data_IF_591909505798
#
_entry.id   IF_591909505798
#
_cell.length_a   1.000
_cell.length_b   1.000
_cell.length_c   1.000
_cell.angle_alpha   90.00
_cell.angle_beta   90.00
_cell.angle_gamma   90.00
#
_symmetry.space_group_name_H-M   'P 1'
#
loop_
_entity.id
_entity.type
_entity.pdbx_description
1 polymer ?
#
# COMPACT_ATOMS: atom_id res chain seq x y z
N UNK A 1 26.88 -5.43 -6.80
CA UNK A 1 27.47 -6.24 -5.39
C UNK A 1 26.53 -6.87 -4.53
N UNK A 2 25.01 -6.66 -4.59
CA UNK A 2 23.75 -7.41 -4.53
C UNK A 2 23.76 -8.55 -5.34
N UNK A 3 24.14 -8.71 -6.31
CA UNK A 3 23.98 -9.84 -7.51
C UNK A 3 25.12 -10.29 -7.17
N UNK A 4 26.31 -10.06 -6.90
CA UNK A 4 27.28 -10.83 -6.52
C UNK A 4 27.35 -11.18 -5.06
N UNK A 5 26.65 -10.78 -3.92
CA UNK A 5 26.53 -11.62 -2.60
C UNK A 5 25.61 -12.81 -2.83
N UNK A 6 24.20 -12.21 -3.62
CA UNK A 6 22.92 -13.27 -3.69
C UNK A 6 23.75 -14.55 -4.45
N UNK A 7 24.38 -13.97 -5.38
CA UNK A 7 25.28 -15.50 -6.27
C UNK A 7 26.21 -15.87 -5.11
N UNK A 8 26.72 -15.75 -4.43
CA UNK A 8 27.42 -16.20 -3.17
C UNK A 8 26.90 -17.51 -1.86
N UNK A 9 25.84 -15.83 -1.86
CA UNK A 9 24.65 -16.94 -0.48
C UNK A 9 23.19 -17.74 -0.63
N UNK A 10 23.85 -18.26 -2.02
CA UNK A 10 22.38 -18.31 -3.02
C UNK A 10 21.23 -19.40 -2.34
N UNK A 11 21.30 -20.56 -2.00
CA UNK A 11 20.54 -21.62 -2.35
C UNK A 11 19.24 -21.84 -1.54
N UNK A 12 19.69 -21.54 -0.52
CA UNK A 12 18.69 -21.28 0.90
C UNK A 12 17.74 -19.53 1.05
N UNK A 13 17.95 -19.00 0.47
CA UNK A 13 17.27 -17.37 0.85
C UNK A 13 15.69 -17.65 0.53
N UNK A 14 15.12 -17.70 1.47
CA UNK A 14 13.43 -17.55 1.28
C UNK A 14 12.82 -16.20 1.70
N UNK A 15 14.11 -14.99 1.67
CA UNK A 15 13.29 -14.10 2.51
C UNK A 15 14.34 -12.73 2.25
N UNK A 16 14.59 -11.83 1.37
CA UNK A 16 15.09 -10.58 1.28
C UNK A 16 15.02 -9.47 1.87
N UNK A 17 15.91 -9.13 3.31
CA UNK A 17 15.75 -7.96 3.82
C UNK A 17 16.41 -6.61 3.43
N UNK A 18 16.10 -5.48 2.85
CA UNK A 18 16.43 -4.12 2.48
C UNK A 18 16.30 -2.86 3.57
N UNK A 19 16.93 -2.10 3.02
CA UNK A 19 17.16 -0.78 3.78
C UNK A 19 17.08 0.24 2.27
N UNK A 20 17.54 1.39 2.22
CA UNK A 20 17.26 3.08 0.89
C UNK A 20 18.82 2.33 0.10
N UNK A 21 19.89 1.93 0.92
CA UNK A 21 20.93 1.79 0.42
C UNK A 21 20.80 0.68 -1.48
N UNK A 22 20.13 -0.61 -1.06
CA UNK A 22 20.61 -1.64 -2.03
C UNK A 22 18.82 -1.31 -2.82
N UNK A 23 19.75 -1.63 -4.23
CA UNK A 23 18.31 -1.34 -5.20
C UNK A 23 18.50 -3.08 -5.63
N UNK A 24 16.66 -3.35 -5.63
CA UNK A 24 16.39 -4.66 -5.67
C UNK A 24 15.64 -4.68 -7.20
N UNK A 25 16.03 -4.73 -8.15
CA UNK A 25 15.67 -4.11 -9.83
C UNK A 25 15.23 -6.15 -9.93
N UNK A 26 14.54 -5.79 -11.44
CA UNK A 26 14.07 -6.07 -12.29
C UNK A 26 14.75 -7.59 -12.39
N UNK A 27 16.70 -7.30 -12.74
CA UNK A 27 17.49 -8.58 -13.07
C UNK A 27 17.67 -8.93 -11.86
N UNK A 28 17.69 -8.30 -10.49
CA UNK A 28 17.75 -9.31 -9.64
C UNK A 28 16.93 -10.33 -8.91
N UNK A 29 15.61 -10.26 -9.39
CA UNK A 29 14.32 -10.41 -8.95
C UNK A 29 14.46 -11.66 -9.87
N UNK A 30 14.65 -11.59 -11.17
CA UNK A 30 14.62 -12.70 -11.99
C UNK A 30 15.70 -13.57 -12.20
N UNK A 31 17.13 -13.24 -11.61
CA UNK A 31 18.01 -13.55 -11.57
C UNK A 31 17.51 -15.40 -11.29
N UNK A 32 18.54 -16.28 -11.46
CA UNK A 32 18.42 -17.71 -10.84
C UNK A 32 18.32 -17.65 -9.91
N UNK A 33 19.50 -16.98 -9.01
CA UNK A 33 19.44 -16.47 -7.58
C UNK A 33 19.10 -16.40 -6.62
N UNK A 34 17.80 -15.49 -7.17
CA UNK A 34 16.44 -15.56 -6.90
C UNK A 34 15.17 -16.43 -6.88
N UNK A 35 15.42 -17.78 -7.32
CA UNK A 35 14.27 -18.77 -7.70
C UNK A 35 13.82 -19.25 -6.38
N UNK A 36 14.17 -19.43 -5.25
CA UNK A 36 13.09 -19.59 -3.69
C UNK A 36 13.17 -17.94 -3.35
N UNK A 37 12.85 -17.38 -3.45
CA UNK A 37 12.50 -15.84 -2.97
C UNK A 37 11.16 -15.48 -2.65
N UNK A 38 10.06 -15.86 -2.09
CA UNK A 38 9.40 -15.32 -1.79
C UNK A 38 8.88 -14.35 -1.34
N UNK A 39 9.56 -13.70 -0.52
CA UNK A 39 9.58 -12.56 0.34
C UNK A 39 10.44 -11.14 0.23
N UNK A 40 9.84 -10.15 -0.23
CA UNK A 40 11.22 -8.88 -0.07
C UNK A 40 10.68 -7.76 1.14
N UNK A 41 11.45 -7.46 2.65
CA UNK A 41 11.05 -6.98 3.14
C UNK A 41 11.88 -5.55 2.87
N UNK A 42 11.15 -4.23 2.89
CA UNK A 42 11.77 -2.86 2.90
C UNK A 42 11.80 -2.71 4.38
N UNK A 43 12.72 -2.35 5.48
CA UNK A 43 12.68 -1.81 6.56
C UNK A 43 13.05 -0.47 6.60
N UNK A 44 11.91 0.25 6.43
CA UNK A 44 11.17 1.52 5.94
C UNK A 44 10.01 1.85 4.94
N UNK A 45 9.29 3.25 5.55
CA UNK A 45 8.19 3.49 4.64
C UNK A 45 8.21 3.58 3.20
N UNK A 46 9.09 4.12 2.07
CA UNK A 46 9.31 4.08 1.19
C UNK A 46 9.50 2.31 0.86
N UNK A 47 9.45 2.12 -0.52
CA UNK A 47 9.81 1.18 -1.43
C UNK A 47 9.80 1.60 -3.46
N UNK A 48 11.11 2.97 -3.06
CA UNK A 48 11.54 3.19 -4.38
C UNK A 48 12.61 2.42 -5.08
N UNK A 49 13.13 1.60 -4.12
CA UNK A 49 14.63 1.30 -4.68
C UNK A 49 13.83 -0.94 -4.51
N UNK A 50 12.86 -0.62 -4.56
CA UNK A 50 12.46 -2.45 -5.00
C UNK A 50 11.53 -2.12 -6.39
N UNK A 51 11.88 -2.96 -7.46
CA UNK A 51 10.92 -2.95 -8.43
C UNK A 51 9.89 -3.84 -8.05
N UNK A 52 9.09 -3.26 -7.52
CA UNK A 52 7.67 -3.85 -7.17
C UNK A 52 6.82 -4.59 -8.46
N UNK A 53 6.82 -4.35 -9.74
CA UNK A 53 6.53 -4.61 -10.45
C UNK A 53 6.89 -5.77 -11.44
N UNK A 54 8.24 -6.03 -11.15
CA UNK A 54 8.44 -7.38 -11.25
C UNK A 54 8.50 -8.17 -10.17
N UNK A 55 8.41 -7.81 -8.40
CA UNK A 55 8.11 -8.74 -7.74
C UNK A 55 6.95 -9.46 -7.35
N UNK A 56 5.86 -8.51 -8.39
CA UNK A 56 4.50 -8.70 -8.67
C UNK A 56 4.27 -10.19 -9.59
N UNK A 57 4.72 -9.62 -10.66
CA UNK A 57 5.16 -10.66 -11.73
C UNK A 57 5.67 -11.98 -11.35
N UNK A 58 6.53 -11.98 -10.41
CA UNK A 58 7.32 -13.42 -10.11
C UNK A 58 6.86 -13.88 -8.74
N UNK A 59 5.66 -13.25 -8.37
CA UNK A 59 4.63 -13.48 -7.18
C UNK A 59 5.52 -13.35 -5.98
N UNK A 60 6.45 -12.31 -5.72
CA UNK A 60 6.89 -12.41 -4.56
C UNK A 60 6.33 -11.30 -3.86
N UNK A 61 6.24 -11.52 -2.66
CA UNK A 61 4.96 -10.74 -1.67
C UNK A 61 6.46 -9.28 -1.03
N UNK A 62 6.19 -8.04 -1.60
CA UNK A 62 6.62 -6.89 -0.94
C UNK A 62 5.99 -6.35 0.37
N UNK A 63 6.87 -6.35 1.64
CA UNK A 63 6.84 -5.55 2.58
C UNK A 63 6.97 -4.72 3.04
N UNK A 64 6.94 -3.57 3.79
CA UNK A 64 7.15 -2.38 4.09
C UNK A 64 7.02 -2.45 5.71
N UNK A 65 7.56 -1.17 6.25
CA UNK A 65 7.36 -0.75 7.70
C UNK A 65 6.92 0.60 7.69
N UNK A 66 5.23 0.59 7.45
CA UNK A 66 4.98 2.22 7.46
C UNK A 66 4.84 3.29 8.62
N UNK A 67 4.74 2.71 9.63
CA UNK A 67 5.04 3.86 10.84
C UNK A 67 6.63 4.04 11.61
N UNK A 68 7.20 3.03 11.24
CA UNK A 68 8.65 3.58 11.77
C UNK A 68 9.62 3.91 11.81
N UNK A 69 9.26 4.97 10.83
CA UNK A 69 10.02 6.37 10.32
C UNK A 69 9.42 7.67 10.29
N UNK A 70 8.11 7.62 11.38
CA UNK A 70 7.66 9.16 10.80
C UNK A 70 7.45 10.09 11.48
N UNK A 71 8.13 9.97 13.04
CA UNK A 71 9.00 10.23 14.11
C UNK A 71 10.12 11.34 13.37
N UNK A 72 11.21 10.40 13.36
CA UNK A 72 12.35 10.69 12.82
C UNK A 72 12.26 12.14 11.44
N UNK A 73 11.34 11.41 10.30
CA UNK A 73 11.33 12.46 9.25
C UNK A 73 10.48 13.58 9.69
N UNK A 74 9.58 13.84 10.95
CA UNK A 74 8.68 14.44 11.01
C UNK A 74 9.37 15.58 12.35
N UNK A 75 10.56 15.60 13.30
CA UNK A 75 11.77 15.65 13.36
C UNK A 75 12.28 16.57 12.54
N UNK A 76 13.03 16.04 11.48
CA UNK A 76 14.39 16.58 10.63
C UNK A 76 13.31 17.51 10.05
N UNK A 77 11.94 17.22 9.16
CA UNK A 77 11.38 18.44 8.74
C UNK A 77 11.32 19.59 9.66
N UNK A 78 10.78 19.58 11.09
CA UNK A 78 10.82 20.30 12.02
C UNK A 78 12.56 21.70 11.71
N UNK A 79 13.26 20.44 12.04
CA UNK A 79 14.68 20.80 11.88
C UNK A 79 15.36 22.03 10.64
N UNK A 80 14.53 21.26 9.71
CA UNK A 80 14.96 22.05 8.09
C UNK A 80 14.40 23.11 8.33
N UNK A 81 12.99 23.43 8.99
CA UNK A 81 12.25 25.11 9.03
C UNK A 81 12.80 25.90 9.75
N UNK A 82 13.38 25.26 10.97
CA UNK A 82 14.07 26.19 12.13
C UNK A 82 15.37 26.41 11.39
N UNK A 83 16.14 25.30 10.53
CA UNK A 83 17.43 25.94 10.04
C UNK A 83 17.33 26.60 8.90
N UNK A 84 16.16 26.51 7.86
CA UNK A 84 16.05 27.71 7.26
C UNK A 84 15.26 29.32 7.53
N UNK A 85 15.01 29.37 9.04
CA UNK A 85 14.64 30.31 9.33
C UNK A 85 15.77 31.34 10.44
N UNK A 86 16.70 30.75 10.45
CA UNK A 86 18.01 30.97 11.04
C UNK A 86 19.22 30.55 10.09
N UNK A 87 19.20 30.16 9.20
CA UNK A 87 20.50 29.69 8.32
C UNK A 87 21.26 29.23 8.85
N UNK A 88 21.01 28.25 10.02
CA UNK A 88 21.99 27.71 10.65
C UNK A 88 23.03 27.01 10.25
N UNK A 89 23.10 26.34 8.82
CA UNK A 89 23.97 25.50 8.34
C UNK A 89 24.94 26.12 7.92
N UNK A 90 24.53 27.21 7.02
CA UNK A 90 25.47 28.60 6.54
C UNK A 90 26.40 29.20 7.25
N UNK A 91 25.62 29.80 8.61
CA UNK A 91 26.23 30.55 9.53
C UNK A 91 27.20 29.55 10.38
N UNK A 92 27.11 28.49 10.47
CA UNK A 92 27.92 27.40 11.23
C UNK A 92 29.03 27.06 10.05
N UNK A 93 28.83 27.00 9.11
CA UNK A 93 30.08 26.76 8.10
C UNK A 93 31.17 27.85 8.03
N UNK A 94 30.52 29.41 7.76
CA UNK A 94 31.09 30.33 7.94
C UNK A 94 32.00 30.53 9.06
N UNK A 95 31.34 30.24 9.98
CA UNK A 95 32.03 30.35 11.47
C UNK A 95 33.53 28.73 11.92
N UNK A 96 33.19 28.18 11.07
CA UNK A 96 34.43 26.61 11.01
C UNK A 96 35.85 27.80 9.79
N UNK A 97 35.35 28.65 9.10
CA UNK A 97 35.94 29.23 8.07
C UNK A 97 36.34 29.99 9.09
N UNK A 98 36.49 30.86 9.99
CA UNK A 98 36.99 31.35 11.07
C UNK A 98 36.43 33.09 10.40
N UNK A 99 35.48 33.03 10.25
CA UNK A 99 34.46 34.39 9.70
C UNK A 99 33.45 34.66 11.06
N UNK A 100 33.58 35.80 10.90
CA UNK A 100 31.91 36.34 12.05
C UNK A 100 31.79 37.35 11.49
N UNK A 101 30.51 36.60 10.43
CA UNK A 101 29.86 37.29 9.76
C UNK A 101 28.14 37.87 10.52
N UNK A 102 28.02 38.22 11.46
CA UNK A 102 26.61 38.51 12.27
C UNK A 102 25.87 39.11 11.49
N UNK A 103 26.26 40.21 11.03
CA UNK A 103 25.11 41.11 10.14
C UNK A 103 24.57 40.27 8.59
N UNK A 104 25.27 39.44 7.95
CA UNK A 104 24.89 38.58 6.95
C UNK A 104 23.65 37.83 7.62
N UNK A 105 23.77 36.90 8.55
CA UNK A 105 22.40 36.31 9.04
C UNK A 105 21.86 36.55 9.65
N UNK A 106 20.78 37.62 9.22
CA UNK A 106 19.38 37.74 9.41
C UNK A 106 18.07 36.67 9.55
N UNK A 107 18.35 36.45 9.93
CA UNK A 107 17.35 35.09 10.27
C UNK A 107 15.45 35.46 9.80
N UNK A 108 14.62 34.95 10.58
CA UNK A 108 13.36 35.42 11.14
C UNK A 108 12.74 34.27 12.24
N UNK A 109 11.59 34.93 13.03
CA UNK A 109 10.58 34.11 14.01
C UNK A 109 9.53 33.71 13.41
N UNK A 110 9.69 32.72 14.11
CA UNK A 110 8.73 31.46 13.55
C UNK A 110 7.04 31.73 13.74
N UNK A 111 7.05 32.42 15.00
CA UNK A 111 5.75 32.62 15.76
C UNK A 111 5.09 33.54 14.47
N UNK A 112 4.03 33.21 14.64
CA UNK A 112 3.18 33.83 13.73
C UNK A 112 2.84 33.47 12.37
N UNK A 113 4.27 33.29 12.05
CA UNK A 113 4.10 32.81 10.41
C UNK A 113 3.13 31.71 10.17
N UNK A 114 2.65 31.43 9.42
CA UNK A 114 1.94 30.83 8.32
C UNK A 114 2.40 29.36 7.92
N UNK A 115 3.05 28.35 8.17
CA UNK A 115 2.85 26.96 7.27
C UNK A 115 1.97 26.16 6.62
N UNK A 116 2.32 26.02 5.42
CA UNK A 116 1.30 24.87 4.71
C UNK A 116 1.87 23.68 4.58
N UNK A 117 0.93 22.92 4.96
CA UNK A 117 1.30 21.28 4.94
C UNK A 117 0.69 20.58 3.89
N UNK A 118 1.60 20.35 2.60
CA UNK A 118 0.51 19.26 1.80
C UNK A 118 0.47 17.50 1.72
N UNK A 119 -0.13 16.51 2.70
CA UNK A 119 -0.42 15.73 2.82
C UNK A 119 -0.26 15.82 4.40
N UNK A 120 -1.59 15.42 5.14
CA UNK A 120 -1.74 15.21 6.22
C UNK A 120 -2.00 14.13 7.08
N UNK A 121 -1.38 13.38 6.43
CA UNK A 121 -0.99 11.91 6.83
C UNK A 121 -0.11 11.63 8.19
N UNK A 122 0.37 10.44 8.94
CA UNK A 122 1.14 10.33 9.68
C UNK A 122 2.21 11.66 10.26
N UNK A 123 3.27 11.89 9.24
CA UNK A 123 4.35 12.76 8.86
C UNK A 123 3.88 14.12 9.22
N UNK A 124 2.49 14.57 8.31
CA UNK A 124 2.20 16.39 7.98
C UNK A 124 1.47 15.96 10.03
N UNK A 125 0.73 15.44 10.17
CA UNK A 125 0.42 15.52 11.11
C UNK A 125 1.32 15.79 12.70
N UNK A 126 2.29 15.01 12.68
CA UNK A 126 3.57 15.22 13.60
C UNK A 126 4.26 16.61 13.48
N UNK A 127 4.14 17.27 12.09
CA UNK A 127 4.86 18.39 12.17
C UNK A 127 3.99 19.08 12.39
N UNK A 128 2.59 19.46 12.23
CA UNK A 128 1.64 20.38 12.46
C UNK A 128 1.92 21.00 14.07
N UNK A 129 1.44 19.70 14.77
CA UNK A 129 1.29 19.75 15.87
C UNK A 129 3.07 20.44 16.36
N UNK A 130 3.85 20.12 16.28
CA UNK A 130 5.77 20.48 16.90
C UNK A 130 5.18 21.79 15.76
N UNK A 131 5.30 22.62 14.96
CA UNK A 131 5.14 23.66 14.63
C UNK A 131 4.06 24.62 15.04
N UNK A 132 3.00 24.03 15.69
CA UNK A 132 2.04 25.38 16.06
C UNK A 132 2.64 25.41 17.91
N UNK A 133 3.24 24.16 18.40
CA UNK A 133 4.30 25.10 19.95
C UNK A 133 5.10 25.78 19.56
N UNK A 134 5.91 25.78 18.20
CA UNK A 134 6.69 27.38 17.70
C UNK A 134 5.58 28.83 17.56
N UNK A 135 4.45 28.94 17.76
CA UNK A 135 3.55 29.75 17.53
C UNK A 135 3.24 29.96 16.26
N UNK A 136 3.24 28.96 15.23
CA UNK A 136 2.94 28.78 13.91
C UNK A 136 1.61 28.51 13.34
N UNK A 137 0.59 29.12 12.27
CA UNK A 137 -0.17 28.84 11.92
C UNK A 137 -0.12 28.13 10.83
N UNK A 138 -0.88 26.96 11.17
CA UNK A 138 -1.05 25.70 10.05
C UNK A 138 -2.13 25.88 8.98
N UNK A 139 -1.96 25.71 8.27
CA UNK A 139 -2.68 25.10 6.74
C UNK A 139 -2.34 24.04 5.88
N UNK A 140 -3.33 23.07 5.60
CA UNK A 140 -2.92 22.45 4.92
C UNK A 140 -4.32 21.57 3.68
N UNK A 141 -3.27 20.55 3.01
CA UNK A 141 -4.21 20.24 1.71
C UNK A 141 -3.99 18.48 1.87
N UNK A 142 -5.06 17.85 2.10
CA UNK A 142 -4.95 16.29 1.61
C UNK A 142 -6.57 15.79 1.09
N UNK A 143 -6.39 14.75 -0.19
CA UNK A 143 -7.66 14.50 -0.75
C UNK A 143 -8.10 13.64 -0.32
N UNK A 144 -7.49 12.86 0.79
CA UNK A 144 -7.63 11.31 1.56
C UNK A 144 -8.27 11.44 2.95
N UNK A 145 -7.72 12.92 3.98
CA UNK A 145 -8.23 13.16 5.00
C UNK A 145 -9.06 14.04 5.16
N UNK A 146 -10.05 13.61 5.88
CA UNK A 146 -10.95 14.21 5.97
C UNK A 146 -11.28 15.73 7.02
N UNK A 147 -11.65 16.59 6.79
CA UNK A 147 -11.20 17.97 6.99
C UNK A 147 -11.68 17.81 8.68
N UNK A 148 -12.36 16.91 9.03
CA UNK A 148 -12.60 16.55 10.61
C UNK A 148 -11.45 16.37 11.21
N UNK A 149 -10.94 15.03 10.46
CA UNK A 149 -9.42 14.89 11.32
C UNK A 149 -8.51 15.58 11.62
N UNK A 150 -8.49 16.44 10.30
CA UNK A 150 -7.09 17.61 10.26
C UNK A 150 -7.59 18.54 11.50
N UNK A 151 -8.64 18.76 11.53
CA UNK A 151 -9.04 19.84 12.54
C UNK A 151 -9.20 19.37 14.36
N UNK A 152 -8.69 18.25 14.21
CA UNK A 152 -8.80 17.69 15.56
C UNK A 152 -7.26 17.84 16.16
N UNK A 153 -6.34 18.05 15.21
CA UNK A 153 -4.49 18.25 15.51
C UNK A 153 -4.42 19.82 15.04
N UNK A 154 -5.37 20.84 14.96
CA UNK A 154 -5.24 22.38 14.83
C UNK A 154 -5.06 22.75 13.08
N UNK A 155 -5.22 21.76 12.35
CA UNK A 155 -4.84 22.15 10.82
C UNK A 155 -6.41 22.72 9.96
N UNK A 156 -6.40 23.44 9.87
CA UNK A 156 -7.29 23.90 8.76
C UNK A 156 -7.55 23.37 7.21
N UNK A 157 -8.13 22.55 6.62
CA UNK A 157 -7.95 22.14 5.20
C UNK A 157 -8.43 23.59 4.42
N UNK A 158 -7.72 23.90 3.56
CA UNK A 158 -8.30 24.73 2.46
C UNK A 158 -7.34 23.95 0.71
N UNK A 159 -8.83 24.55 0.22
CA UNK A 159 -7.94 24.26 -1.22
C UNK A 159 -7.15 24.95 -1.71
N UNK A 160 -5.45 24.19 -2.61
CA UNK A 160 -4.65 24.48 -2.65
C UNK A 160 -4.38 25.99 -3.25
N UNK A 161 -5.09 26.14 -4.21
CA UNK A 161 -5.23 28.12 -5.01
C UNK A 161 -5.22 29.20 -3.44
N UNK A 162 -5.99 28.38 -2.18
CA UNK A 162 -6.23 29.34 -1.29
C UNK A 162 -4.75 29.39 -0.56
N UNK A 163 -4.18 28.19 -0.17
CA UNK A 163 -2.84 28.00 0.63
C UNK A 163 -1.92 29.01 -0.06
N UNK A 164 -1.49 29.25 -1.60
CA UNK A 164 -0.38 29.10 -1.61
C UNK A 164 -0.23 31.11 -1.39
N UNK A 165 -1.30 31.58 -1.40
CA UNK A 165 -1.03 33.20 -1.21
C UNK A 165 -0.80 32.99 0.68
N UNK A 166 -1.33 32.54 1.14
CA UNK A 166 -1.03 32.64 2.63
C UNK A 166 0.16 32.13 3.56
N UNK A 167 0.96 31.37 2.97
CA UNK A 167 2.37 30.88 3.44
C UNK A 167 3.57 31.52 3.52
N UNK A 168 4.31 31.39 4.63
CA UNK A 168 5.61 31.59 4.98
C UNK A 168 6.38 30.63 4.47
N UNK A 169 6.13 29.40 5.26
CA UNK A 169 6.37 28.10 4.55
C UNK A 169 5.88 27.34 3.97
N UNK A 170 6.25 26.68 3.53
CA UNK A 170 5.88 24.83 2.36
C UNK A 170 6.43 23.73 2.80
N UNK A 171 5.64 22.86 3.37
CA UNK A 171 6.19 21.54 3.20
C UNK A 171 5.15 20.09 2.43
N UNK A 172 5.97 19.58 2.24
CA UNK A 172 5.58 18.31 1.62
C UNK A 172 5.46 17.13 2.35
N UNK A 173 4.51 16.34 2.45
CA UNK A 173 4.66 15.26 3.32
C UNK A 173 3.43 14.02 2.33
N UNK A 174 3.33 14.03 0.97
CA UNK A 174 2.82 13.25 0.18
C UNK A 174 3.50 12.06 -0.06
N UNK A 175 3.11 11.00 -0.78
CA UNK A 175 3.45 10.05 -1.71
C UNK A 175 3.94 10.71 -3.14
N UNK A 176 4.93 10.10 -4.03
CA UNK A 176 5.12 10.47 -5.36
C UNK A 176 4.26 9.83 -6.07
N UNK A 177 3.46 10.23 -6.84
CA UNK A 177 2.20 10.05 -7.95
C UNK A 177 1.66 10.90 -8.80
N UNK A 178 1.83 10.21 -10.64
CA UNK A 178 1.23 11.54 -11.10
C UNK A 178 0.89 12.50 -10.82
N UNK A 179 -0.47 12.65 -10.22
CA UNK A 179 -1.14 13.84 -9.31
C UNK A 179 -0.05 14.73 -8.42
N UNK A 180 1.31 14.36 -7.53
CA UNK A 180 1.90 15.44 -6.85
C UNK A 180 2.81 15.10 -7.50
N UNK A 181 3.65 14.68 -8.41
CA UNK A 181 4.72 14.87 -9.27
C UNK A 181 4.71 16.64 -9.34
N UNK A 182 5.41 17.34 -9.66
CA UNK A 182 5.66 18.97 -9.42
C UNK A 182 4.43 20.00 -9.14
N UNK A 183 3.82 19.34 -7.61
CA UNK A 183 3.26 19.64 -7.02
C UNK A 183 3.56 21.34 -6.93
N UNK A 184 4.71 21.69 -6.29
CA UNK A 184 5.04 22.70 -6.47
C UNK A 184 6.17 23.01 -7.81
N UNK A 185 5.48 24.06 -8.71
CA UNK A 185 6.26 24.18 -9.54
C UNK A 185 6.39 25.81 -10.30
N UNK A 186 6.36 25.99 -11.48
CA UNK A 186 6.76 27.74 -12.01
C UNK A 186 5.05 28.41 -11.59
N UNK A 187 4.67 27.49 -11.49
CA UNK A 187 3.04 28.24 -11.47
C UNK A 187 2.73 28.32 -10.47
N UNK A 188 2.78 27.23 -9.29
CA UNK A 188 2.22 27.40 -8.00
C UNK A 188 3.37 28.17 -7.27
N UNK A 189 4.92 28.40 -7.35
CA UNK A 189 5.56 29.37 -7.09
C UNK A 189 5.05 31.11 -7.14
N UNK A 190 4.69 30.96 -8.62
CA UNK A 190 4.24 31.90 -8.84
C UNK A 190 2.88 32.96 -8.03
N UNK A 191 2.15 31.92 -7.43
CA UNK A 191 0.63 32.09 -6.48
C UNK A 191 1.22 32.20 -5.01
N UNK A 192 2.52 31.87 -4.86
CA UNK A 192 3.01 31.76 -3.55
C UNK A 192 3.36 33.26 -2.91
N UNK A 193 3.34 33.79 -1.55
CA UNK A 193 4.17 34.79 -1.14
C UNK A 193 5.17 34.63 -1.61
N UNK A 194 5.68 36.06 -1.98
CA UNK A 194 7.49 36.42 -2.30
C UNK A 194 8.33 36.29 -1.32
N UNK A 195 9.25 35.56 -1.28
CA UNK A 195 10.26 35.25 -0.32
C UNK A 195 9.70 33.44 0.83
N UNK A 196 8.91 32.78 0.04
CA UNK A 196 8.41 31.52 0.26
C UNK A 196 9.32 30.62 0.84
N UNK A 197 9.37 30.11 2.11
CA UNK A 197 10.28 28.64 1.95
C UNK A 197 10.05 27.32 2.05
N UNK A 198 11.14 26.65 1.11
CA UNK A 198 10.01 25.29 1.24
C UNK A 198 10.74 24.23 1.73
N UNK A 199 10.04 23.03 1.91
CA UNK A 199 11.13 21.82 2.69
C UNK A 199 10.27 20.42 1.88
N UNK A 200 11.18 20.01 1.64
CA UNK A 200 11.03 18.53 0.95
C UNK A 200 11.93 17.55 2.01
N UNK A 201 11.45 16.61 2.56
CA UNK A 201 11.85 15.46 3.29
C UNK A 201 10.91 14.34 3.35
N UNK A 202 10.07 14.47 1.83
CA UNK A 202 9.26 13.45 1.81
C UNK A 202 9.41 12.46 0.43
N UNK A 203 9.85 12.66 -0.76
CA UNK A 203 10.25 12.45 -2.19
C UNK A 203 10.74 13.44 -2.82
N UNK A 204 11.90 13.13 -3.76
CA UNK A 204 12.65 13.71 -4.91
C UNK A 204 10.90 13.85 -5.58
N UNK A 205 11.16 14.77 -6.54
CA UNK A 205 10.07 15.15 -7.89
C UNK A 205 8.74 15.86 -7.56
N UNK A 206 8.31 15.49 -6.33
CA UNK A 206 7.21 16.50 -5.88
C UNK A 206 7.36 17.45 -5.75
N UNK A 207 8.51 18.21 -5.72
CA UNK A 207 8.45 19.69 -5.43
C UNK A 207 9.79 19.37 -7.47
N UNK A 208 9.08 20.40 -8.38
CA UNK A 208 10.00 20.88 -9.50
C UNK A 208 11.11 21.28 -9.06
N UNK A 209 12.06 20.47 -9.60
CA UNK A 209 13.71 21.20 -9.01
C UNK A 209 14.48 22.14 -9.79
N UNK A 210 13.54 22.12 -11.21
CA UNK A 210 13.88 23.08 -11.85
C UNK A 210 13.39 24.44 -11.87
N UNK A 211 11.95 24.61 -11.32
CA UNK A 211 11.10 25.57 -10.91
C UNK A 211 11.61 25.91 -9.53
N UNK A 212 12.09 25.26 -8.53
CA UNK A 212 12.64 25.80 -7.36
C UNK A 212 13.94 26.43 -7.96
N UNK A 213 15.03 25.50 -8.75
CA UNK A 213 16.03 27.06 -8.56
C UNK A 213 15.96 27.96 -9.28
N UNK A 214 14.67 28.22 -10.08
CA UNK A 214 14.01 29.78 -11.02
C UNK A 214 13.54 30.45 -10.08
N UNK A 215 12.84 29.76 -8.95
CA UNK A 215 11.99 30.50 -8.07
C UNK A 215 13.21 31.11 -7.29
N UNK A 216 14.23 30.62 -6.29
CA UNK A 216 15.26 30.61 -5.67
C UNK A 216 16.43 32.08 -6.16
N UNK A 217 16.35 31.94 -7.66
CA UNK A 217 17.39 32.73 -8.74
C UNK A 217 16.55 33.94 -8.73
N UNK A 218 14.79 34.40 -8.72
CA UNK A 218 14.14 35.23 -8.95
C UNK A 218 13.91 36.45 -7.34
N UNK A 219 14.19 35.09 -6.56
CA UNK A 219 13.73 35.76 -5.09
C UNK A 219 11.98 35.37 -5.05
N UNK A 220 11.54 34.56 -5.59
CA UNK A 220 10.14 34.21 -5.41
C UNK A 220 10.02 32.96 -3.92
N UNK A 221 11.78 32.25 -4.11
CA UNK A 221 11.32 31.28 -3.21
C UNK A 221 12.80 31.72 -1.80
N UNK A 222 12.42 31.92 -1.22
CA UNK A 222 13.48 32.35 -0.44
C UNK A 222 14.86 31.76 -0.02
N UNK A 223 13.96 30.45 0.19
CA UNK A 223 14.64 29.34 0.60
C UNK A 223 14.70 28.07 -0.02
N UNK A 224 15.30 26.80 0.68
CA UNK A 224 14.74 25.49 0.32
C UNK A 224 15.76 24.47 1.39
N UNK A 225 14.82 23.79 1.73
CA UNK A 225 15.78 22.59 2.66
C UNK A 225 15.30 21.13 1.90
N UNK A 226 16.10 20.59 1.40
CA UNK A 226 15.87 19.22 0.63
C UNK A 226 16.43 17.90 1.37
N UNK A 227 15.97 16.97 1.72
CA UNK A 227 16.49 15.63 1.89
C UNK A 227 16.61 15.02 0.78
N UNK A 228 15.81 14.76 0.07
CA UNK A 228 15.26 14.30 -1.34
C UNK A 228 15.78 14.46 -2.36
N UNK A 229 15.86 13.88 -3.93
CA UNK A 229 16.34 14.42 -4.86
C UNK A 229 15.38 13.59 -6.10
N UNK A 230 15.19 13.74 -7.28
CA UNK A 230 14.58 12.95 -8.57
C UNK A 230 16.08 11.82 -8.89
N UNK A 231 17.34 12.55 -8.58
CA UNK A 231 18.20 11.51 -8.40
C UNK A 231 18.65 11.41 -7.62
N UNK A 232 19.03 10.13 -7.03
CA UNK A 232 19.88 10.28 -5.66
C UNK A 232 20.91 8.95 -5.93
N UNK A 233 22.06 9.63 -5.87
CA UNK A 233 23.22 11.05 -5.72
C UNK A 233 22.48 11.96 -6.90
N UNK A 234 22.23 13.62 -6.53
CA UNK A 234 22.26 14.17 -7.25
C UNK A 234 23.22 14.28 -8.45
N UNK A 235 22.93 14.31 -9.35
CA UNK A 235 24.22 14.68 -10.43
C UNK A 235 24.28 16.13 -10.65
N UNK A 236 23.39 16.92 -10.79
CA UNK A 236 23.07 18.39 -10.62
C UNK A 236 23.35 18.61 -9.73
N UNK A 237 24.41 19.68 -9.37
CA UNK A 237 24.37 19.90 -8.41
C UNK A 237 23.72 22.12 -7.99
N UNK A 238 23.21 21.90 -9.26
CA UNK A 238 23.06 23.72 -8.72
C UNK A 238 22.05 24.05 -7.40
N UNK A 239 20.92 22.95 -7.71
CA UNK A 239 20.22 23.30 -6.49
C UNK A 239 21.22 23.11 -4.92
N UNK A 240 21.77 21.73 -4.66
CA UNK A 240 23.06 21.63 -3.73
C UNK A 240 23.77 22.32 -3.11
N UNK A 241 24.60 23.51 -4.01
CA UNK A 241 25.14 24.43 -3.95
C UNK A 241 25.34 25.81 -3.98
N UNK A 242 23.28 26.24 -4.23
CA UNK A 242 22.63 26.94 -4.17
C UNK A 242 22.87 27.57 -2.67
N UNK A 243 23.41 29.21 -2.50
CA UNK A 243 23.26 29.34 -1.20
C UNK A 243 22.30 29.51 -0.21
N UNK A 244 20.89 29.96 -0.48
CA UNK A 244 19.48 29.51 0.39
C UNK A 244 19.30 28.16 0.11
N UNK A 245 19.65 26.87 -0.13
CA UNK A 245 19.64 25.76 -0.22
C UNK A 245 20.22 25.03 1.23
N UNK A 246 19.43 24.10 1.97
CA UNK A 246 19.58 23.12 2.38
C UNK A 246 19.80 22.28 2.20
N UNK A 247 20.58 20.74 2.07
CA UNK A 247 20.48 20.08 1.40
C UNK A 247 21.26 18.66 2.59
N UNK A 248 20.58 17.59 2.32
CA UNK A 248 21.13 16.42 3.22
C UNK A 248 20.68 15.11 2.43
N UNK A 249 21.61 14.10 2.56
CA UNK A 249 21.45 13.08 1.89
C UNK A 249 20.64 12.13 2.15
N UNK A 250 19.23 12.02 2.47
CA UNK A 250 18.24 11.23 2.33
C UNK A 250 18.44 11.12 4.28
N UNK A 251 18.48 11.78 4.65
CA UNK A 251 18.59 11.53 6.05
C UNK A 251 17.29 10.93 6.92
N UNK A 252 16.03 11.69 6.64
CA UNK A 252 14.80 11.47 7.05
C UNK A 252 14.20 10.45 8.05
N UNK A 253 15.19 9.20 7.60
CA UNK A 253 15.29 7.79 8.65
C UNK A 253 16.51 7.22 9.52
N UNK A 254 17.21 8.02 9.02
CA UNK A 254 18.21 7.69 9.52
C UNK A 254 18.96 8.11 11.10
N UNK A 255 18.24 7.51 11.99
CA UNK A 255 18.00 7.53 13.17
C UNK A 255 18.46 6.50 13.58
N UNK A 256 18.84 6.07 14.67
CA UNK A 256 18.87 4.72 15.72
C UNK A 256 17.50 4.06 15.69
N UNK A 257 16.58 5.24 16.32
CA UNK A 257 14.93 4.85 16.55
C UNK A 257 14.34 4.00 15.41
N UNK A 258 14.48 5.10 14.61
CA UNK A 258 13.41 4.83 13.22
C UNK A 258 14.35 3.21 13.02
N UNK A 259 15.62 3.13 12.70
CA UNK A 259 16.52 1.84 12.15
C UNK A 259 15.72 0.66 13.50
N UNK A 260 16.09 0.82 14.61
CA UNK A 260 15.58 -0.31 15.61
C UNK A 260 14.34 -0.63 15.04
N UNK A 261 13.20 0.67 15.08
CA UNK A 261 11.72 0.49 14.95
C UNK A 261 11.71 -0.71 13.40
N UNK A 262 11.83 0.11 12.39
CA UNK A 262 11.74 -0.76 11.19
C UNK A 262 12.39 -1.88 11.35
N UNK A 263 13.64 -2.31 11.36
CA UNK A 263 14.34 -3.63 11.75
C UNK A 263 12.94 -4.73 12.44
N UNK A 264 12.73 -4.28 14.00
CA UNK A 264 11.55 -4.98 14.55
C UNK A 264 10.34 -5.17 13.85
N UNK A 265 10.34 -4.03 13.15
CA UNK A 265 8.25 -4.57 12.63
C UNK A 265 8.81 -5.28 11.58
N UNK A 266 10.11 -5.20 10.32
CA UNK A 266 9.95 -5.83 9.50
C UNK A 266 10.13 -7.73 10.16
N UNK A 267 11.06 -7.70 10.75
CA UNK A 267 11.16 -9.13 11.49
C UNK A 267 9.98 -9.80 12.04
N UNK A 268 9.06 -8.98 12.81
CA UNK A 268 7.77 -9.45 13.31
C UNK A 268 6.73 -9.49 11.82
N UNK A 269 6.68 -8.93 11.18
CA UNK A 269 5.99 -8.92 9.94
C UNK A 269 6.03 -10.34 9.14
N UNK A 270 7.88 -10.67 9.18
CA UNK A 270 7.93 -11.81 8.37
C UNK A 270 7.93 -13.46 9.58
N UNK A 271 7.80 -13.11 10.83
CA UNK A 271 7.68 -14.35 11.78
C UNK A 271 5.82 -14.27 11.26
N UNK A 272 5.08 -13.49 11.55
CA UNK A 272 3.76 -13.10 11.12
C UNK A 272 3.30 -13.79 9.71
N UNK A 273 4.07 -13.59 8.75
CA UNK A 273 3.94 -14.75 7.60
C UNK A 273 4.08 -16.05 7.47
N UNK A 274 5.71 -16.09 8.08
CA UNK A 274 5.85 -17.70 8.82
C UNK A 274 4.76 -18.75 9.42
N UNK A 275 3.84 -17.78 10.35
CA UNK A 275 2.77 -18.57 11.13
C UNK A 275 1.79 -18.30 10.56
N UNK A 276 1.50 -17.42 9.56
CA UNK A 276 0.30 -17.71 8.62
C UNK A 276 -0.70 -16.66 9.41
N UNK A 277 -0.36 -15.70 10.33
CA UNK A 277 -1.15 -14.21 10.93
C UNK A 277 -1.15 -13.53 10.07
N UNK A 278 -2.31 -12.36 10.12
CA UNK A 278 -2.61 -11.19 9.43
C UNK A 278 -1.42 -10.21 9.23
N UNK A 279 -1.21 -9.76 8.23
CA UNK A 279 -0.06 -9.60 7.33
C UNK A 279 -0.10 -7.51 7.72
N UNK A 280 0.81 -6.96 8.15
CA UNK A 280 0.81 -5.33 8.12
C UNK A 280 1.61 -5.09 6.90
N UNK A 281 1.86 -3.92 6.13
CA UNK A 281 2.87 -3.11 5.41
C UNK A 281 2.87 -4.06 4.13
N UNK A 282 1.92 -4.94 3.71
CA UNK A 282 1.93 -5.96 2.48
C UNK A 282 2.22 -4.58 0.88
N UNK A 283 2.89 -4.46 0.21
CA UNK A 283 2.95 -3.42 -0.56
C UNK A 283 1.98 -4.25 -1.97
N UNK A 284 2.45 -5.06 -2.82
CA UNK A 284 1.97 -6.14 -3.89
C UNK A 284 0.84 -6.83 -3.44
N UNK A 285 0.49 -6.90 -2.30
CA UNK A 285 -0.28 -8.29 -1.58
C UNK A 285 -0.91 -7.72 -0.95
N UNK A 286 -2.21 -6.73 -0.78
CA UNK A 286 -2.99 -6.51 -0.17
C UNK A 286 -4.04 -7.54 0.44
N UNK A 287 -4.31 -8.08 -0.42
CA UNK A 287 -5.48 -9.47 -0.35
C UNK A 287 -5.11 -9.99 0.80
N UNK A 288 -3.36 -10.43 0.99
CA UNK A 288 -2.65 -11.13 1.45
C UNK A 288 -2.85 -10.83 3.02
N UNK A 289 -2.93 -9.52 3.24
CA UNK A 289 -2.91 -8.51 4.72
C UNK A 289 -4.56 -9.18 5.65
N UNK A 290 -5.70 -9.95 4.80
CA UNK A 290 -6.43 -10.31 5.59
C UNK A 290 -7.37 -11.77 5.19
N UNK A 291 -6.18 -12.50 4.31
CA UNK A 291 -5.91 -13.88 3.58
C UNK A 291 -5.77 -14.38 4.84
N UNK A 292 -5.07 -14.72 5.97
CA UNK A 292 -4.24 -15.35 6.51
C UNK A 292 -4.80 -15.58 8.03
N UNK A 293 -6.20 -14.96 8.16
CA UNK A 293 -6.49 -15.53 9.73
C UNK A 293 -6.97 -16.83 9.56
N UNK A 294 -7.37 -17.33 10.78
CA UNK A 294 -7.82 -19.44 10.51
C UNK A 294 -9.43 -19.21 10.22
N UNK A 295 -10.11 -17.84 10.45
CA UNK A 295 -11.42 -17.66 9.76
C UNK A 295 -11.64 -18.17 8.22
N UNK A 296 -10.52 -17.08 7.12
CA UNK A 296 -10.52 -16.67 5.82
C UNK A 296 -9.79 -17.62 5.27
N UNK A 297 -9.09 -18.49 5.63
CA UNK A 297 -8.31 -19.86 4.89
C UNK A 297 -9.19 -20.59 3.99
N UNK A 298 -10.23 -21.52 4.88
CA UNK A 298 -11.81 -22.45 4.03
C UNK A 298 -11.98 -21.40 3.06
N UNK A 299 -12.66 -20.19 3.31
CA UNK A 299 -12.91 -19.35 2.00
C UNK A 299 -11.67 -19.45 0.72
N UNK A 300 -10.68 -19.09 0.74
CA UNK A 300 -9.78 -18.90 0.14
C UNK A 300 -9.67 -19.69 -0.98
N UNK A 301 -9.17 -21.35 -0.24
CA UNK A 301 -9.72 -22.94 -0.60
C UNK A 301 -10.85 -23.50 -1.64
N UNK A 302 -11.72 -22.99 -0.68
CA UNK A 302 -13.24 -22.48 -1.82
C UNK A 302 -13.46 -21.94 -2.76
N UNK A 303 -12.65 -20.62 -2.91
CA UNK A 303 -12.99 -19.72 -3.63
C UNK A 303 -11.53 -19.81 -4.84
N UNK A 304 -10.68 -20.25 -4.51
CA UNK A 304 -9.30 -21.12 -5.44
C UNK A 304 -9.78 -22.35 -6.34
N UNK A 305 -10.97 -23.03 -5.65
CA UNK A 305 -11.37 -24.96 -6.10
C UNK A 305 -12.54 -24.20 -7.18
N UNK A 306 -13.06 -22.82 -6.82
CA UNK A 306 -13.97 -22.65 -7.91
C UNK A 306 -13.47 -22.14 -9.18
N UNK A 307 -12.46 -21.33 -8.60
CA UNK A 307 -11.66 -20.78 -10.06
C UNK A 307 -11.18 -21.72 -11.04
N UNK A 308 -10.98 -23.03 -10.50
CA UNK A 308 -9.97 -24.01 -10.90
C UNK A 308 -11.08 -25.06 -11.75
N UNK A 309 -12.68 -25.12 -11.49
CA UNK A 309 -13.55 -25.39 -11.90
C UNK A 309 -14.09 -24.94 -12.67
N UNK A 310 -13.90 -23.32 -12.72
CA UNK A 310 -14.68 -22.49 -13.97
C UNK A 310 -13.46 -22.62 -14.93
N UNK A 311 -12.20 -22.60 -15.00
CA UNK A 311 -11.29 -23.14 -16.01
C UNK A 311 -11.75 -24.47 -16.24
N UNK A 312 -11.90 -25.48 -15.83
CA UNK A 312 -11.77 -27.09 -16.01
C UNK A 312 -13.27 -26.80 -17.30
N UNK A 313 -14.17 -25.81 -16.79
CA UNK A 313 -15.74 -25.73 -17.83
C UNK A 313 -15.12 -25.19 -18.68
N UNK A 314 -14.64 -23.92 -18.52
CA UNK A 314 -14.86 -22.91 -19.87
C UNK A 314 -13.41 -23.13 -20.79
N UNK A 315 -11.97 -24.08 -20.05
CA UNK A 315 -11.23 -24.60 -21.22
C UNK A 315 -10.24 -23.24 -21.44
N UNK A 316 -10.36 -22.22 -22.40
CA UNK A 316 -9.90 -21.02 -22.45
C UNK A 316 -10.69 -19.66 -22.15
N UNK A 317 -10.27 -19.15 -21.04
CA UNK A 317 -10.44 -18.34 -19.97
C UNK A 317 -10.55 -16.89 -20.76
N UNK A 318 -11.34 -16.52 -21.69
CA UNK A 318 -11.20 -14.96 -22.35
C UNK A 318 -12.77 -14.65 -22.03
N UNK A 319 -12.66 -13.25 -20.90
CA UNK A 319 -13.93 -12.59 -20.77
C UNK A 319 -13.80 -12.12 -19.51
N UNK A 320 -14.91 -12.21 -19.25
CA UNK A 320 -15.24 -11.52 -17.69
C UNK A 320 -15.66 -12.24 -16.35
N UNK A 321 -14.98 -12.35 -15.04
CA UNK A 321 -15.64 -13.00 -14.02
C UNK A 321 -15.75 -11.93 -12.80
N UNK A 322 -17.32 -12.89 -12.22
CA UNK A 322 -17.61 -11.57 -11.30
C UNK A 322 -17.81 -12.66 -9.50
N UNK A 323 -16.87 -12.30 -9.00
CA UNK A 323 -17.07 -13.07 -7.44
C UNK A 323 -17.90 -12.18 -7.01
N UNK A 324 -19.28 -12.73 -6.64
CA UNK A 324 -20.03 -12.40 -5.73
C UNK A 324 -20.16 -12.60 -4.34
N UNK A 325 -20.33 -12.24 -3.27
CA UNK A 325 -20.10 -12.63 -1.73
C UNK A 325 -21.59 -12.41 -1.38
N UNK A 326 -22.02 -12.76 -0.73
CA UNK A 326 -23.07 -12.89 0.65
C UNK A 326 -22.71 -13.22 1.66
N UNK A 327 -24.11 -12.28 2.35
CA UNK A 327 -24.13 -12.43 4.11
C UNK A 327 -23.10 -11.56 5.14
N UNK A 328 -23.33 -10.99 5.70
CA UNK A 328 -22.59 -10.30 6.55
C UNK A 328 -21.17 -10.02 7.00
N UNK A 329 -20.97 -11.61 6.97
CA UNK A 329 -19.86 -11.87 7.36
C UNK A 329 -18.69 -12.15 6.28
N UNK A 330 -18.91 -11.63 4.55
CA UNK A 330 -18.25 -11.57 3.60
C UNK A 330 -18.60 -10.30 3.26
N UNK A 331 -19.11 -9.01 3.83
CA UNK A 331 -19.08 -8.02 2.75
C UNK A 331 -17.78 -7.75 2.24
N UNK A 332 -16.52 -7.96 3.83
CA UNK A 332 -15.41 -6.92 3.65
C UNK A 332 -14.60 -8.12 2.63
N UNK A 333 -15.26 -9.72 2.17
CA UNK A 333 -14.32 -10.72 2.17
C UNK A 333 -13.67 -10.30 0.33
N UNK A 334 -14.43 -9.49 -0.21
CA UNK A 334 -13.77 -9.71 -1.86
C UNK A 334 -12.43 -9.24 -2.30
N UNK A 335 -11.68 -8.56 -1.07
CA UNK A 335 -10.54 -7.93 -1.20
C UNK A 335 -9.46 -9.38 -1.12
N UNK A 336 -10.06 -10.44 -0.67
CA UNK A 336 -8.90 -11.57 -0.54
C UNK A 336 -9.47 -12.79 -1.42
N UNK A 337 -11.04 -12.99 -1.52
CA UNK A 337 -11.64 -14.18 -2.59
C UNK A 337 -11.68 -13.69 -4.02
N UNK A 338 -11.22 -12.59 -4.35
CA UNK A 338 -11.51 -12.07 -6.19
C UNK A 338 -10.04 -12.68 -6.48
N UNK A 339 -8.68 -12.40 -6.15
CA UNK A 339 -7.46 -12.98 -6.34
C UNK A 339 -7.33 -14.18 -5.93
N UNK A 340 -8.35 -15.08 -5.37
CA UNK A 340 -7.91 -15.99 -4.82
C UNK A 340 -9.00 -17.27 -6.33
N UNK A 341 -9.62 -16.84 -6.82
CA UNK A 341 -10.45 -17.17 -7.71
C UNK A 341 -9.37 -17.00 -9.04
N UNK A 342 -9.15 -16.02 -8.88
CA UNK A 342 -7.65 -15.39 -10.42
C UNK A 342 -7.09 -16.35 -10.45
N UNK A 343 -6.41 -16.81 -9.01
CA UNK A 343 -4.80 -17.64 -8.61
C UNK A 343 -5.85 -19.10 -9.58
N UNK A 344 -7.00 -19.20 -9.14
CA UNK A 344 -7.57 -21.07 -9.77
C UNK A 344 -7.70 -21.09 -11.22
N UNK A 345 -8.39 -19.60 -11.73
CA UNK A 345 -8.77 -19.68 -12.76
C UNK A 345 -7.06 -20.16 -13.48
N UNK A 346 -6.37 -19.61 -13.39
CA UNK A 346 -4.82 -19.75 -13.69
C UNK A 346 -3.71 -20.52 -13.40
N UNK A 347 -3.98 -21.61 -12.98
CA UNK A 347 -3.53 -23.04 -11.85
C UNK A 347 -3.06 -23.62 -12.67
N UNK A 348 -3.24 -23.90 -13.92
CA UNK A 348 -2.59 -24.78 -15.21
C UNK A 348 -2.23 -24.14 -16.45
N UNK A 349 -2.48 -22.68 -16.30
CA UNK A 349 -1.98 -21.79 -17.48
C UNK A 349 -0.86 -21.28 -17.25
N UNK A 350 -1.02 -20.69 -16.17
CA UNK A 350 0.21 -19.85 -15.54
C UNK A 350 1.11 -20.25 -14.95
N UNK A 351 2.71 -20.45 -14.88
CA UNK A 351 3.79 -20.70 -13.70
C UNK A 351 3.55 -19.69 -12.73
N UNK A 352 3.42 -20.45 -11.53
CA UNK A 352 4.00 -19.90 -10.23
C UNK A 352 2.69 -18.42 -10.09
N UNK A 353 1.46 -18.94 -10.52
CA UNK A 353 0.51 -18.20 -9.83
C UNK A 353 0.04 -18.22 -8.23
N UNK A 354 0.12 -16.87 -7.98
CA UNK A 354 -0.67 -17.08 -6.13
C UNK A 354 -1.43 -15.91 -5.80
N UNK A 355 -1.64 -15.53 -4.74
CA UNK A 355 -2.55 -14.46 -4.32
C UNK A 355 -1.80 -12.90 -4.47
N UNK A 356 -0.56 -12.82 -4.72
CA UNK A 356 0.07 -11.55 -5.10
C UNK A 356 0.24 -11.25 -6.20
N UNK A 357 0.00 -12.53 -7.76
CA UNK A 357 0.48 -12.22 -9.17
C UNK A 357 -0.93 -12.41 -10.04
N UNK A 358 -2.06 -13.25 -9.24
CA UNK A 358 -3.23 -13.87 -10.08
C UNK A 358 -4.24 -12.56 -10.45
N UNK A 359 -4.65 -11.09 -9.47
CA UNK A 359 -4.98 -10.52 -10.59
C UNK A 359 -4.43 -10.14 -11.94
N UNK A 360 -3.31 -9.61 -11.48
CA UNK A 360 -2.43 -8.92 -13.08
C UNK A 360 -1.95 -10.00 -14.17
N UNK A 361 -2.16 -11.29 -13.38
CA UNK A 361 -1.92 -12.65 -14.54
C UNK A 361 -3.09 -12.57 -15.29
N UNK A 362 -4.21 -12.42 -14.82
CA UNK A 362 -5.28 -13.08 -15.14
C UNK A 362 -5.93 -11.28 -15.86
N UNK A 363 -5.75 -10.51 -16.13
CA UNK A 363 -5.31 -9.29 -16.65
C UNK A 363 -4.46 -9.24 -18.39
N UNK A 364 -3.56 -9.57 -18.27
CA UNK A 364 -2.74 -9.81 -19.02
C UNK A 364 -3.18 -11.06 -20.09
N UNK A 365 -3.18 -12.16 -19.48
CA UNK A 365 -4.38 -13.52 -20.20
C UNK A 365 -5.21 -12.78 -21.01
N UNK A 366 -6.20 -11.16 -20.62
CA UNK A 366 -7.08 -10.87 -21.04
C UNK A 366 -8.39 -11.09 -20.15
N UNK A 367 -8.40 -11.87 -18.88
CA UNK A 367 -9.24 -11.81 -18.23
C UNK A 367 -9.82 -10.63 -17.08
N UNK A 368 -11.26 -10.32 -17.52
CA UNK A 368 -11.47 -8.98 -16.03
C UNK A 368 -12.51 -10.14 -14.85
N UNK A 369 -11.32 -9.91 -14.00
CA UNK A 369 -12.04 -10.63 -12.68
C UNK A 369 -12.47 -9.15 -11.98
N UNK A 370 -13.60 -9.20 -11.70
CA UNK A 370 -14.14 -8.58 -10.56
C UNK A 370 -15.03 -8.86 -9.06
N UNK A 371 -15.38 -7.72 -8.69
CA UNK A 371 -16.28 -8.18 -7.13
C UNK A 371 -17.86 -7.46 -7.40
N UNK A 372 -18.80 -8.03 -7.50
CA UNK A 372 -19.79 -7.32 -6.91
C UNK A 372 -20.38 -7.52 -5.30
N UNK A 373 -20.85 -6.36 -4.44
CA UNK A 373 -21.28 -6.68 -3.39
C UNK A 373 -23.09 -6.69 -3.92
N UNK A 374 -23.13 -8.43 -3.14
CA UNK A 374 -24.66 -8.59 -3.44
C UNK A 374 -25.71 -7.50 -3.07
N UNK A 375 -26.33 -6.84 -4.19
CA UNK A 375 -27.47 -6.04 -3.75
C UNK A 375 -28.64 -6.03 -3.89
N UNK A 376 -29.39 -7.44 -3.34
CA UNK A 376 -30.37 -7.68 -3.77
C UNK A 376 -30.44 -9.20 -3.08
N UNK A 377 -31.48 -9.72 -1.87
CA UNK A 377 -31.56 -10.68 -1.38
C UNK A 377 -31.88 -11.59 -2.41
N UNK A 378 -31.41 -12.47 -2.44
CA UNK A 378 -31.61 -13.84 -3.22
C UNK A 378 -32.42 -14.38 -2.70
N UNK A 379 -33.48 -14.83 -3.12
CA UNK A 379 -34.86 -15.79 -2.38
C UNK A 379 -34.19 -17.19 -2.59
N UNK A 380 -33.78 -17.58 -1.66
CA UNK A 380 -32.83 -19.05 -1.06
C UNK A 380 -34.24 -19.98 -0.87
N UNK A 381 -34.48 -20.41 -1.54
CA UNK A 381 -35.63 -21.64 -1.46
C UNK A 381 -35.27 -22.53 -0.59
N UNK A 382 -35.95 -22.32 0.49
CA UNK A 382 -36.12 -23.30 1.72
C UNK A 382 -34.97 -24.36 1.43
N UNK A 383 -33.60 -23.78 2.25
CA UNK A 383 -33.23 -24.71 2.78
C UNK A 383 -32.83 -24.64 4.16
N UNK A 384 -33.86 -24.60 4.69
CA UNK A 384 -34.34 -24.77 6.64
C UNK A 384 -33.82 -26.45 6.89
N UNK A 385 -33.05 -26.48 7.82
CA UNK A 385 -33.21 -28.05 8.57
C UNK A 385 -34.36 -27.20 9.28
N UNK A 386 -35.32 -28.16 9.87
CA UNK A 386 -36.00 -28.38 11.15
C UNK A 386 -35.67 -27.97 12.59
N UNK A 387 -35.74 -26.93 12.93
CA UNK A 387 -34.99 -26.61 13.87
C UNK A 387 -33.89 -25.44 14.06
N UNK A 388 -33.06 -25.09 13.23
CA UNK A 388 -32.40 -24.23 13.38
C UNK A 388 -32.03 -22.45 13.09
N UNK A 389 -31.14 -21.68 13.40
CA UNK A 389 -30.83 -20.70 13.01
C UNK A 389 -29.94 -19.90 11.65
N UNK A 390 -30.89 -19.41 11.27
CA UNK A 390 -30.36 -19.32 9.78
C UNK A 390 -28.97 -19.10 9.55
N UNK A 391 -28.04 -19.93 8.77
CA UNK A 391 -26.73 -19.94 8.47
C UNK A 391 -27.24 -20.08 6.66
N UNK A 392 -25.44 -19.39 6.82
CA UNK A 392 -26.01 -19.01 5.27
C UNK A 392 -25.01 -17.98 4.40
N UNK A 393 -23.74 -17.96 4.58
CA UNK A 393 -22.68 -17.21 3.63
C UNK A 393 -22.46 -17.61 1.97
N UNK A 394 -22.69 -17.14 1.30
CA UNK A 394 -22.57 -17.92 0.00
C UNK A 394 -21.93 -17.38 -0.93
N UNK A 395 -20.67 -17.86 -1.73
CA UNK A 395 -19.98 -17.53 -2.69
C UNK A 395 -20.12 -17.94 -3.97
N UNK A 396 -20.56 -16.86 -4.82
CA UNK A 396 -21.36 -17.11 -6.06
C UNK A 396 -20.05 -16.74 -7.08
N UNK A 397 -19.82 -17.71 -8.07
CA UNK A 397 -18.69 -16.57 -9.46
C UNK A 397 -19.54 -16.80 -10.51
N UNK A 398 -19.89 -15.49 -11.29
CA UNK A 398 -20.70 -15.42 -12.37
C UNK A 398 -19.88 -15.10 -13.59
N UNK A 399 -19.95 -15.57 -14.29
CA UNK A 399 -19.43 -15.98 -15.90
C UNK A 399 -20.16 -14.47 -16.48
N UNK A 400 -19.73 -13.36 -17.39
CA UNK A 400 -20.56 -12.21 -18.51
C UNK A 400 -19.72 -12.57 -19.69
N UNK A 401 -21.04 -12.96 -20.34
CA UNK A 401 -21.06 -13.35 -21.88
C UNK A 401 -19.62 -13.95 -22.47
N UNK A 402 -20.02 -15.39 -22.39
CA UNK A 402 -19.36 -16.28 -23.85
C UNK A 402 -21.08 -16.76 -24.41
N UNK A 403 -21.47 -16.41 -25.20
CA UNK A 403 -22.12 -16.80 -26.38
C UNK A 403 -21.66 -18.69 -26.06
N UNK A 404 -22.23 -19.33 -25.47
CA UNK A 404 -21.35 -21.03 -24.99
C UNK A 404 -22.66 -21.58 -26.80
N UNK A 405 -21.74 -21.36 -27.59
CA UNK A 405 -22.36 -22.06 -28.96
C UNK A 405 -22.49 -23.25 -28.13
N UNK A 406 -23.63 -24.11 -28.12
CA UNK A 406 -24.04 -25.09 -27.56
C UNK A 406 -23.48 -26.47 -27.50
N UNK A 407 -22.20 -26.63 -28.67
CA UNK A 407 -22.03 -27.81 -29.00
C UNK A 407 -20.05 -28.25 -27.95
N UNK A 408 -19.85 -27.11 -27.56
CA UNK A 408 -18.64 -27.87 -26.81
C UNK A 408 -18.72 -28.01 -25.22
N UNK A 409 -20.14 -28.39 -25.31
CA UNK A 409 -20.06 -28.56 -23.51
C UNK A 409 -19.87 -30.25 -23.32
N UNK A 410 -18.96 -30.75 -22.93
CA UNK A 410 -18.73 -31.96 -22.08
C UNK A 410 -19.90 -32.89 -21.38
N UNK A 411 -20.32 -33.93 -21.74
CA UNK A 411 -21.28 -34.32 -21.99
C UNK A 411 -22.35 -34.59 -20.59
N UNK A 412 -21.53 -34.79 -19.61
CA UNK A 412 -21.83 -34.94 -18.18
C UNK A 412 -22.74 -33.61 -17.43
N UNK A 413 -22.55 -32.19 -18.37
CA UNK A 413 -23.20 -31.15 -17.98
C UNK A 413 -24.54 -30.99 -18.42
N UNK A 414 -24.98 -32.15 -19.47
CA UNK A 414 -26.09 -31.96 -20.24
C UNK A 414 -27.18 -32.89 -18.87
N UNK A 415 -26.53 -33.33 -18.08
CA UNK A 415 -27.73 -33.99 -16.50
C UNK A 415 -28.13 -33.06 -15.64
N UNK A 416 -29.48 -32.84 -15.98
CA UNK A 416 -30.41 -31.82 -14.98
C UNK A 416 -30.25 -32.18 -13.40
N UNK A 417 -29.84 -33.81 -13.14
CA UNK A 417 -29.69 -34.37 -11.82
C UNK A 417 -28.49 -34.13 -11.55
N UNK A 418 -27.62 -33.60 -12.00
CA UNK A 418 -25.89 -34.02 -11.13
C UNK A 418 -25.46 -32.46 -11.02
N UNK A 419 -26.18 -31.31 -11.65
CA UNK A 419 -25.42 -29.67 -11.70
C UNK A 419 -26.85 -28.96 -10.49
N UNK A 420 -26.97 -28.64 -9.47
CA UNK A 420 -27.06 -27.68 -8.56
C UNK A 420 -26.96 -26.41 -9.24
N UNK A 421 -28.07 -26.24 -11.12
CA UNK A 421 -28.13 -25.24 -11.23
C UNK A 421 -29.54 -24.68 -11.84
N UNK A 422 -29.42 -23.53 -10.77
CA UNK A 422 -30.63 -22.47 -10.50
C UNK A 422 -31.09 -21.42 -11.59
N UNK A 423 -32.14 -20.98 -12.15
CA UNK A 423 -32.41 -20.42 -13.14
C UNK A 423 -32.01 -18.90 -12.88
N UNK A 424 -31.62 -17.84 -13.52
CA UNK A 424 -31.14 -17.18 -13.42
C UNK A 424 -32.49 -16.02 -13.86
N UNK A 425 -33.03 -15.14 -12.68
CA UNK A 425 -33.92 -14.26 -12.76
C UNK A 425 -33.65 -12.89 -12.23
N UNK A 426 -32.54 -12.78 -11.76
CA UNK A 426 -31.90 -11.26 -11.08
C UNK A 426 -30.64 -10.93 -11.38
N UNK A 427 -30.84 -9.59 -11.89
CA UNK A 427 -29.37 -8.58 -12.28
C UNK A 427 -28.92 -9.10 -13.56
N UNK A 428 -29.20 -7.59 -14.63
CA UNK A 428 -29.51 -7.81 -15.82
C UNK A 428 -27.36 -8.52 -16.37
N UNK A 429 -27.26 -9.48 -15.77
CA UNK A 429 -25.94 -10.34 -15.81
C UNK A 429 -25.96 -11.73 -16.43
N UNK A 430 -26.27 -11.65 -18.02
CA UNK A 430 -26.13 -13.03 -18.50
C UNK A 430 -25.48 -13.81 -18.21
N UNK A 431 -25.96 -15.12 -17.78
CA UNK A 431 -24.70 -16.19 -16.60
C UNK A 431 -24.88 -17.30 -16.31
N UNK A 432 -24.55 -18.50 -15.93
CA UNK A 432 -25.17 -19.47 -15.41
C UNK A 432 -24.01 -19.55 -13.88
N UNK A 433 -24.46 -19.60 -13.17
CA UNK A 433 -24.35 -19.46 -11.57
C UNK A 433 -23.23 -21.01 -11.25
N UNK A 434 -22.42 -20.74 -10.76
CA UNK A 434 -21.64 -22.15 -9.94
C UNK A 434 -22.05 -21.58 -8.48
N UNK A 435 -22.17 -22.52 -7.72
CA UNK A 435 -23.18 -22.31 -6.11
C UNK A 435 -22.24 -23.50 -5.42
N UNK A 436 -20.94 -23.08 -4.89
CA UNK A 436 -20.37 -24.39 -3.82
C UNK A 436 -20.27 -23.71 -2.43
N UNK A 437 -20.71 -24.60 -1.33
CA UNK A 437 -20.66 -24.36 -0.01
C UNK A 437 -19.11 -24.68 0.37
N UNK A 438 -18.49 -24.40 1.76
CA UNK A 438 -17.59 -24.84 2.39
C UNK A 438 -18.09 -26.49 3.07
N UNK A 439 -17.23 -27.48 3.30
CA UNK A 439 -17.60 -28.71 3.90
C UNK A 439 -17.61 -28.41 5.25
N UNK A 440 -18.68 -28.88 5.98
CA UNK A 440 -19.03 -29.56 7.22
C UNK A 440 -17.86 -29.61 7.96
N UNK A 441 -17.65 -29.78 8.98
CA UNK A 441 -17.02 -30.93 10.17
C UNK A 441 -17.95 -31.93 10.26
N UNK A 442 -17.57 -32.71 9.81
CA UNK A 442 -18.50 -34.33 10.41
C UNK A 442 -18.10 -34.71 11.64
N UNK A 443 -19.05 -33.67 12.78
CA UNK A 443 -19.19 -34.03 14.37
C UNK A 443 -19.43 -35.82 14.14
N UNK A 444 -18.51 -36.59 15.54
CA UNK A 444 -18.29 -37.63 15.39
C UNK A 444 -19.43 -38.72 15.42
N UNK A 445 -19.19 -40.17 14.65
CA UNK A 445 -20.02 -41.23 15.07
C UNK A 445 -19.83 -41.31 16.48
N UNK A 446 -21.07 -41.48 17.06
CA UNK A 446 -21.33 -42.04 18.40
C UNK A 446 -20.97 -42.99 18.87
N UNK A 447 -20.11 -43.07 19.66
CA UNK A 447 -19.66 -44.54 20.96
C UNK A 447 -21.00 -44.95 21.67
N UNK A 448 -21.40 -45.48 21.87
CA UNK A 448 -22.37 -46.23 22.87
C UNK A 448 -22.30 -46.22 24.16
N UNK A 449 -23.18 -45.75 24.74
CA UNK A 449 -23.62 -45.08 26.02
C UNK A 449 -23.15 -46.16 27.16
N UNK A 450 -22.16 -46.73 27.71
CA UNK A 450 -22.11 -47.50 29.10
C UNK A 450 -22.51 -47.02 29.80
N UNK A 451 -23.95 -47.64 30.53
CA UNK A 451 -24.61 -47.02 31.85
C UNK A 451 -23.45 -47.19 33.28
N UNK A 452 -22.93 -46.23 33.93
CA UNK A 452 -22.43 -46.28 34.83
C UNK A 452 -22.38 -45.46 35.98
N UNK A 453 -23.02 -45.73 37.16
CA UNK A 453 -23.32 -44.66 38.45
C UNK A 453 -22.48 -45.11 39.13
N UNK A 454 -21.99 -43.47 40.04
CA UNK A 454 -21.69 -43.22 41.00
C UNK A 454 -22.06 -41.71 40.89
N UNK A 455 -22.42 -41.16 42.01
CA UNK A 455 -22.38 -41.61 43.59
C UNK A 455 -21.97 -39.80 44.35
N UNK A 456 -23.22 -39.67 44.88
CA UNK A 456 -22.90 -37.75 45.41
C UNK A 456 -22.10 -37.95 46.75
N UNK A 457 -21.14 -36.78 46.92
CA UNK A 457 -20.39 -36.25 47.91
C UNK A 457 -19.50 -36.84 48.78
N UNK A 458 -18.89 -35.70 49.71
CA UNK A 458 -18.72 -34.10 49.29
C UNK A 458 -17.56 -33.88 48.90
#
# INVERSE_FOLDING_TARGET
>A
LLRGKMEEENDDCDGLVVRSATKVTAEIINAPSAARLRVIGRAGTGVDNVDVEAATRRGILVMNTPAGNSLSAAELTCGMILSLARQIPQAAASMKEGKWDRKKFMGMELQGKTLGILGLGRIGREVAVRMQAFGMKTVGYDPIILPEESAAFGVEQLPLEQIWPLCDFITVHTPLLPSTTGLLNDATFAQCRRGVQVVNCARGGIVDEGALLRALQSGQCGGAALDVFTEEPPKDRALVNHPNVISCPHLGASTREAQSRCGREIAMQLVDLAQGRALVGAVNGQALSSAYAPHTKPWIALASALGTLLHALTGQASGSVQCVTHGSALQKAAGYLTPAVAMGLLKETAAEVNLVNGMLLAEEAGLKVGSCPASLPVRLGALRQPGGHPVGCLLGIYLSWVVLSWHGLNPWLRDPAAAAIFPARTCGCTGAPLTLLPPIPMAGAGLPTASGSAGLGP
#
